data_IF_376453690277
#
_entry.id   IF_376453690277
#
_cell.length_a   1.000
_cell.length_b   1.000
_cell.length_c   1.000
_cell.angle_alpha   90.00
_cell.angle_beta   90.00
_cell.angle_gamma   90.00
#
_symmetry.space_group_name_H-M   'P 1'
#
loop_
_entity.id
_entity.type
_entity.pdbx_description
1 polymer ?
#
# COMPACT_ATOMS: atom_id res chain seq x y z
N UNK A 1 6.84 3.01 38.00
CA UNK A 1 7.17 3.45 36.81
C UNK A 1 7.05 2.89 35.68
N UNK A 2 6.39 3.42 34.50
CA UNK A 2 6.26 2.52 33.26
C UNK A 2 7.54 2.24 32.17
N UNK A 3 7.72 1.84 31.57
CA UNK A 3 8.68 1.57 30.66
C UNK A 3 7.80 1.84 29.39
N UNK A 4 8.31 2.65 28.45
CA UNK A 4 8.15 3.15 27.30
C UNK A 4 7.01 2.11 26.41
N UNK A 5 6.50 2.49 25.90
CA UNK A 5 5.43 2.62 24.35
C UNK A 5 5.95 1.66 23.32
N UNK A 6 4.88 0.52 23.80
CA UNK A 6 4.94 -0.81 22.66
C UNK A 6 4.67 -0.14 21.73
N UNK A 7 4.71 0.31 20.91
CA UNK A 7 4.29 0.42 19.44
C UNK A 7 3.36 -0.68 19.19
N UNK A 8 2.33 -0.86 19.32
CA UNK A 8 1.38 -2.36 19.26
C UNK A 8 1.53 -2.35 17.34
N UNK A 9 2.56 -2.86 17.09
CA UNK A 9 2.44 -3.12 15.52
C UNK A 9 0.81 -3.40 15.20
N UNK A 10 0.17 -2.57 14.09
CA UNK A 10 -1.22 -3.26 13.81
C UNK A 10 -1.13 -4.38 13.48
N UNK A 11 -2.59 -5.05 14.45
CA UNK A 11 -2.93 -6.96 14.28
C UNK A 11 -2.53 -7.08 12.36
N UNK A 12 -3.27 -6.37 11.78
CA UNK A 12 -3.08 -6.29 10.32
C UNK A 12 -1.66 -5.65 9.34
N UNK A 13 -0.95 -6.65 9.16
CA UNK A 13 0.47 -6.07 8.41
C UNK A 13 -0.30 -6.60 6.61
N UNK A 14 0.04 -5.35 5.69
CA UNK A 14 -0.07 -5.79 4.08
C UNK A 14 1.71 -5.29 4.01
N UNK A 15 1.83 -5.67 3.13
CA UNK A 15 3.52 -5.64 2.61
C UNK A 15 3.23 -6.01 1.01
N UNK A 16 3.88 -4.84 0.20
CA UNK A 16 3.84 -4.45 -1.03
C UNK A 16 4.95 -4.81 -1.38
N UNK A 17 5.87 -4.10 -0.77
CA UNK A 17 7.76 -4.28 -1.32
C UNK A 17 8.21 -5.10 -1.50
N UNK A 18 7.92 -6.27 -2.77
CA UNK A 18 7.93 -7.34 -3.09
C UNK A 18 7.05 -8.49 -3.16
N UNK A 19 6.97 -9.97 -3.43
CA UNK A 19 6.19 -10.36 -2.91
C UNK A 19 4.77 -10.52 -2.20
N UNK A 20 3.52 -10.00 -2.74
CA UNK A 20 2.98 -9.24 -1.75
C UNK A 20 2.32 -10.63 -1.15
N UNK A 21 2.03 -9.74 0.54
CA UNK A 21 1.76 -10.73 1.68
C UNK A 21 1.07 -10.04 2.35
N UNK A 22 -0.41 -10.30 3.07
CA UNK A 22 -1.09 -10.06 4.02
C UNK A 22 -0.90 -11.14 5.48
N UNK A 23 -0.70 -10.36 6.12
CA UNK A 23 -0.67 -11.26 7.72
C UNK A 23 -1.43 -10.47 8.69
N UNK A 24 -1.99 -11.61 9.78
CA UNK A 24 -3.04 -10.82 11.13
C UNK A 24 -2.05 -11.53 12.42
N UNK A 25 -1.90 -11.36 13.03
CA UNK A 25 -1.57 -11.65 14.20
C UNK A 25 -0.10 -12.76 13.74
N UNK A 26 0.59 -11.93 12.50
CA UNK A 26 1.93 -13.27 12.42
C UNK A 26 1.43 -14.34 11.53
N UNK A 27 -0.22 -14.55 11.48
CA UNK A 27 -0.43 -15.69 10.32
C UNK A 27 -1.15 -15.18 9.16
N UNK A 28 -0.71 -15.69 7.94
CA UNK A 28 -0.96 -15.36 6.80
C UNK A 28 -2.71 -15.22 6.20
N UNK A 29 -2.74 -14.48 5.85
CA UNK A 29 -4.01 -14.27 5.26
C UNK A 29 -4.65 -14.24 4.10
N UNK A 30 -5.25 -15.54 3.48
CA UNK A 30 -5.46 -16.05 1.96
C UNK A 30 -6.99 -15.57 1.91
N UNK A 31 -6.58 -13.97 0.91
CA UNK A 31 -7.49 -13.45 0.01
C UNK A 31 -7.62 -14.17 -1.56
N UNK A 32 -9.20 -15.01 -1.36
CA UNK A 32 -8.98 -16.04 -2.73
C UNK A 32 -9.36 -15.28 -4.26
N UNK A 33 -9.75 -14.63 -4.22
CA UNK A 33 -10.65 -14.05 -5.27
C UNK A 33 -9.39 -12.58 -5.62
N UNK A 34 -8.89 -12.70 -6.91
CA UNK A 34 -7.63 -12.23 -7.22
C UNK A 34 -8.23 -10.81 -7.32
N UNK A 35 -9.17 -10.16 -7.70
CA UNK A 35 -10.28 -8.97 -7.66
C UNK A 35 -9.98 -8.20 -6.23
N UNK A 36 -10.48 -8.88 -5.37
CA UNK A 36 -10.73 -8.51 -3.83
C UNK A 36 -9.06 -8.33 -3.43
N UNK A 37 -8.02 -9.21 -4.20
CA UNK A 37 -6.37 -8.92 -3.72
C UNK A 37 -5.58 -7.53 -4.51
N UNK A 38 -6.36 -7.39 -5.38
CA UNK A 38 -6.17 -6.14 -6.47
C UNK A 38 -6.65 -5.05 -5.56
N UNK A 39 -8.24 -4.62 -5.18
CA UNK A 39 -8.39 -3.81 -4.90
C UNK A 39 -7.95 -3.64 -3.37
N UNK A 40 -7.60 -4.27 -2.73
CA UNK A 40 -6.39 -4.55 -1.52
C UNK A 40 -5.14 -3.40 -1.59
N UNK A 41 -4.71 -4.44 -2.70
CA UNK A 41 -3.20 -3.74 -2.90
C UNK A 41 -3.17 -2.42 -3.45
N UNK A 42 -4.04 -1.77 -4.12
CA UNK A 42 -4.89 -0.80 -4.44
C UNK A 42 -5.01 0.48 -3.38
N UNK A 43 -5.89 0.04 -2.30
CA UNK A 43 -5.80 1.06 -1.29
C UNK A 43 -5.15 1.12 -0.65
N UNK A 44 -4.28 -0.20 -0.20
CA UNK A 44 -2.69 -0.17 0.33
C UNK A 44 -1.54 0.45 -0.24
N UNK A 45 -2.04 1.06 -1.68
CA UNK A 45 -0.66 1.77 -2.31
C UNK A 45 -0.74 3.07 -2.20
N UNK A 46 -1.86 3.54 -1.53
CA UNK A 46 -2.62 4.98 -1.57
C UNK A 46 -2.25 5.62 -0.29
N UNK A 47 -1.63 6.24 0.40
CA UNK A 47 -1.22 7.19 1.26
C UNK A 47 -2.94 7.45 1.08
N UNK A 48 -3.00 8.49 0.69
CA UNK A 48 -4.65 9.47 0.54
C UNK A 48 -5.54 8.79 0.29
N UNK A 49 -6.83 9.64 0.95
CA UNK A 49 -8.18 8.55 0.60
C UNK A 49 -8.56 9.07 -0.85
N UNK A 50 -8.79 7.98 -1.58
CA UNK A 50 -9.04 7.45 -3.24
C UNK A 50 -10.45 7.77 -3.17
N UNK A 51 -11.26 8.80 -4.05
CA UNK A 51 -12.18 8.52 -4.22
C UNK A 51 -12.76 7.19 -5.15
N UNK A 52 -14.33 6.87 -4.84
CA UNK A 52 -15.25 5.93 -5.43
C UNK A 52 -15.18 5.65 -6.59
N UNK A 53 -15.14 7.15 -7.14
CA UNK A 53 -15.08 7.43 -8.65
C UNK A 53 -14.25 6.81 -9.68
N UNK A 54 -13.15 6.97 -9.28
CA UNK A 54 -11.79 6.60 -9.66
C UNK A 54 -11.25 5.39 -9.19
N UNK A 55 -11.75 4.61 -8.11
CA UNK A 55 -11.73 2.97 -7.87
C UNK A 55 -12.64 2.50 -8.99
N UNK A 56 -13.66 3.13 -9.08
CA UNK A 56 -14.51 2.52 -10.13
C UNK A 56 -14.20 2.50 -11.01
N UNK A 57 -13.80 3.23 -12.11
CA UNK A 57 -13.13 3.60 -13.60
C UNK A 57 -11.99 2.65 -13.67
N UNK A 58 -10.86 2.58 -11.99
CA UNK A 58 -9.37 1.78 -12.59
C UNK A 58 -10.17 0.15 -12.48
N UNK A 59 -11.09 -0.21 -11.79
CA UNK A 59 -11.48 -1.49 -11.89
C UNK A 59 -12.27 -1.99 -13.02
N UNK A 60 -13.50 -1.44 -13.14
CA UNK A 60 -14.53 -1.59 -13.90
C UNK A 60 -14.87 -0.52 -14.66
N UNK A 61 -13.77 0.21 -15.73
CA UNK A 61 -14.03 1.02 -17.00
C UNK A 61 -15.42 0.88 -17.91
N UNK A 62 -15.40 -0.21 -18.35
CA UNK A 62 -16.62 -0.37 -18.92
C UNK A 62 -17.78 -0.25 -18.57
N UNK A 63 -18.04 -0.62 -17.05
CA UNK A 63 -19.15 -1.11 -16.35
C UNK A 63 -20.07 0.15 -16.18
N UNK A 64 -21.06 0.27 -16.53
CA UNK A 64 -22.12 1.63 -15.79
C UNK A 64 -21.71 1.88 -14.09
N UNK A 65 -21.66 3.09 -14.29
CA UNK A 65 -21.01 4.08 -12.71
C UNK A 65 -22.03 3.42 -11.33
N UNK A 66 -23.41 3.06 -12.02
CA UNK A 66 -23.99 2.26 -10.66
C UNK A 66 -24.14 0.91 -11.00
N UNK A 67 -23.69 0.06 -11.21
CA UNK A 67 -23.07 -1.16 -11.19
C UNK A 67 -21.16 -1.48 -10.76
N UNK A 68 -20.56 -0.34 -11.18
CA UNK A 68 -19.27 0.07 -11.25
C UNK A 68 -18.98 0.26 -9.34
N UNK A 69 -19.88 1.35 -8.71
CA UNK A 69 -20.33 1.42 -7.71
C UNK A 69 -21.17 0.17 -6.45
N UNK A 70 -21.94 -0.62 -7.19
CA UNK A 70 -22.05 -1.94 -6.84
C UNK A 70 -21.19 -2.80 -6.03
N UNK A 71 -20.38 -2.93 -7.27
CA UNK A 71 -18.92 -3.96 -6.88
C UNK A 71 -18.26 -3.13 -6.34
N UNK A 72 -18.18 -2.26 -6.24
CA UNK A 72 -17.08 -1.32 -5.05
C UNK A 72 -17.76 -1.93 -3.38
N UNK A 73 -18.73 -2.14 -3.09
CA UNK A 73 -19.25 -1.85 -2.16
C UNK A 73 -19.53 -3.57 -1.09
N UNK A 74 -19.95 -4.09 -2.42
CA UNK A 74 -19.34 -5.61 -2.34
C UNK A 74 -18.12 -6.36 -2.10
N UNK A 75 -16.76 -5.66 -3.18
CA UNK A 75 -15.91 -5.91 -2.90
C UNK A 75 -15.40 -5.33 -1.10
N UNK A 76 -15.48 -4.40 -1.03
CA UNK A 76 -15.12 -4.14 0.35
C UNK A 76 -15.92 -4.53 1.46
N UNK A 77 -17.23 -4.89 1.27
CA UNK A 77 -17.93 -5.83 2.50
C UNK A 77 -17.08 -7.44 2.50
N UNK A 78 -16.71 -8.15 1.56
CA UNK A 78 -16.59 -9.05 1.22
C UNK A 78 -14.71 -9.28 2.03
N UNK A 79 -14.79 -8.13 1.87
CA UNK A 79 -12.71 -7.50 1.95
C UNK A 79 -12.73 -7.35 3.72
N UNK A 80 -13.78 -6.66 4.10
CA UNK A 80 -13.53 -6.96 5.63
C UNK A 80 -13.60 -7.92 6.27
N UNK A 81 -14.98 -8.91 5.91
CA UNK A 81 -14.69 -10.39 6.05
C UNK A 81 -13.70 -11.17 6.22
N UNK A 82 -13.13 -11.12 4.94
CA UNK A 82 -11.56 -11.78 4.46
C UNK A 82 -10.51 -11.09 6.23
N UNK A 83 -10.48 -9.92 6.05
CA UNK A 83 -9.49 -9.92 6.82
C UNK A 83 -10.10 -9.53 8.19
N UNK A 84 -11.37 -10.07 8.80
CA UNK A 84 -11.75 -9.82 9.75
C UNK A 84 -11.73 -8.76 10.96
N UNK A 85 -11.58 -7.68 9.90
CA UNK A 85 -11.68 -6.41 10.51
C UNK A 85 -12.92 -5.62 9.85
N UNK A 86 -14.04 -5.30 10.59
CA UNK A 86 -15.29 -3.97 9.94
C UNK A 86 -14.48 -2.85 9.94
N UNK A 87 -13.63 -2.34 10.35
CA UNK A 87 -12.80 -1.31 10.56
C UNK A 87 -11.84 -1.40 9.68
N UNK A 88 -11.52 -1.60 9.19
CA UNK A 88 -10.21 -1.61 8.29
C UNK A 88 -10.16 -0.45 7.40
N UNK A 89 -11.25 -0.30 6.36
CA UNK A 89 -11.69 0.92 5.51
C UNK A 89 -12.40 1.68 6.49
N UNK A 90 -11.67 3.30 6.08
CA UNK A 90 -12.50 4.60 6.23
C UNK A 90 -13.37 4.91 5.19
N UNK A 91 -14.70 5.03 5.29
CA UNK A 91 -15.21 5.29 4.46
C UNK A 91 -15.77 6.95 4.17
N UNK A 92 -15.58 7.83 4.01
CA UNK A 92 -16.04 9.02 4.37
C UNK A 92 -16.97 9.59 2.88
N UNK A 93 -18.22 9.75 2.89
CA UNK A 93 -18.53 10.51 1.93
C UNK A 93 -18.89 9.62 0.37
N UNK A 94 -17.72 10.17 -0.32
CA UNK A 94 -17.25 9.63 -1.63
C UNK A 94 -16.16 9.02 -1.51
N UNK A 95 -15.24 8.70 -0.34
CA UNK A 95 -14.06 8.18 -0.16
C UNK A 95 -13.45 7.47 0.60
N UNK A 96 -12.56 6.42 -0.19
CA UNK A 96 -11.96 5.32 0.67
C UNK A 96 -10.55 5.77 1.12
N UNK A 97 -10.17 5.28 2.27
CA UNK A 97 -8.86 5.02 2.64
C UNK A 97 -8.88 3.53 3.64
N UNK A 98 -7.24 2.98 3.42
CA UNK A 98 -7.11 2.15 4.40
C UNK A 98 -7.36 2.93 5.89
N UNK A 99 -7.73 2.48 7.36
CA UNK A 99 -7.41 2.96 8.40
C UNK A 99 -6.31 2.61 8.76
N UNK A 100 -5.40 3.66 8.82
CA UNK A 100 -3.39 3.13 9.09
C UNK A 100 -3.30 3.20 10.69
N UNK A 101 -4.38 3.49 11.27
CA UNK A 101 -4.46 3.27 12.95
C UNK A 101 -4.32 1.77 13.31
N UNK A 102 -5.24 1.11 12.22
CA UNK A 102 -5.28 -0.67 12.31
C UNK A 102 -4.36 -1.32 11.40
N UNK A 103 -3.71 -1.13 10.59
CA UNK A 103 -2.98 -1.77 9.25
C UNK A 103 -1.82 -1.02 9.07
N UNK A 104 -0.49 -1.69 9.02
CA UNK A 104 0.69 -1.67 8.90
C UNK A 104 1.12 -1.89 7.73
N UNK A 105 1.60 -0.92 6.65
CA UNK A 105 1.78 -1.18 5.17
C UNK A 105 3.28 -0.76 5.16
N UNK A 106 3.84 -1.40 5.05
CA UNK A 106 5.65 -1.43 4.61
C UNK A 106 5.71 -0.44 3.31
N UNK A 107 5.29 -0.33 2.47
CA UNK A 107 4.93 1.01 1.57
C UNK A 107 5.19 2.26 1.86
N UNK A 108 3.84 2.69 2.76
CA UNK A 108 4.34 3.63 3.48
C UNK A 108 5.12 4.04 4.67
N UNK A 109 5.74 2.76 5.29
CA UNK A 109 6.78 3.22 6.13
C UNK A 109 8.28 3.95 5.58
N UNK A 110 8.43 2.58 4.05
CA UNK A 110 9.30 2.99 2.91
C UNK A 110 9.20 4.74 2.43
N UNK A 111 7.57 5.17 2.21
CA UNK A 111 7.31 6.79 1.97
C UNK A 111 7.98 7.59 2.81
N UNK A 112 7.79 7.54 3.92
CA UNK A 112 7.72 8.02 5.26
C UNK A 112 9.59 8.10 5.45
N UNK A 113 10.33 7.20 4.73
CA UNK A 113 11.50 7.58 5.45
C UNK A 113 11.92 8.37 4.07
N UNK A 114 11.91 7.88 2.86
CA UNK A 114 12.10 8.53 1.55
C UNK A 114 11.96 10.00 1.19
N UNK A 115 10.64 10.17 1.37
CA UNK A 115 9.89 11.37 0.76
C UNK A 115 11.02 12.37 1.54
N UNK A 116 10.94 12.15 2.68
CA UNK A 116 11.42 13.93 3.25
C UNK A 116 13.17 13.54 3.05
N UNK A 117 13.83 12.10 2.75
CA UNK A 117 15.23 12.42 2.20
C UNK A 117 15.34 13.00 0.86
N UNK A 118 14.44 13.05 -0.20
CA UNK A 118 13.89 13.46 -1.14
C UNK A 118 13.82 14.92 -1.21
N UNK A 119 13.25 15.35 -0.99
CA UNK A 119 12.97 16.56 -0.48
C UNK A 119 14.07 17.50 0.30
N UNK A 120 15.36 16.74 0.91
CA UNK A 120 16.11 17.85 1.40
C UNK A 120 17.26 17.42 0.55
N UNK A 121 17.74 19.25 0.24
CA UNK A 121 18.70 19.65 -0.23
C UNK A 121 20.07 19.30 0.81
N UNK A 122 20.25 18.09 1.69
CA UNK A 122 21.62 17.47 1.96
C UNK A 122 21.91 15.89 1.15
N UNK A 123 21.00 15.65 0.25
CA UNK A 123 21.40 14.42 -1.00
C UNK A 123 22.24 15.51 -1.79
N UNK A 124 22.60 16.62 -1.87
CA UNK A 124 23.01 17.62 -2.75
C UNK A 124 24.19 17.92 -2.84
N UNK A 125 24.82 17.28 -1.45
CA UNK A 125 25.87 18.09 -0.94
C UNK A 125 27.21 16.94 -0.83
N UNK A 126 28.32 17.75 -1.75
CA UNK A 126 29.42 16.97 -1.96
C UNK A 126 30.20 15.65 -1.95
N UNK A 127 29.05 14.46 -2.29
CA UNK A 127 28.81 13.19 -2.53
C UNK A 127 29.48 12.48 -1.05
N UNK A 128 28.99 13.02 0.46
CA UNK A 128 29.28 12.12 1.39
C UNK A 128 28.04 12.23 1.73
N UNK A 129 27.14 11.50 1.92
CA UNK A 129 26.18 11.03 2.80
C UNK A 129 26.09 11.31 4.31
N UNK A 130 25.42 12.02 5.06
CA UNK A 130 25.55 11.89 6.60
C UNK A 130 25.42 10.62 7.41
N UNK A 131 25.63 10.23 7.87
CA UNK A 131 25.52 8.88 8.75
C UNK A 131 23.81 8.82 9.03
N UNK A 132 23.13 9.37 9.38
CA UNK A 132 21.83 9.52 9.84
C UNK A 132 21.21 9.21 8.61
N UNK A 133 21.36 9.64 7.20
CA UNK A 133 20.80 9.46 6.21
C UNK A 133 20.91 8.24 5.55
N UNK A 134 22.20 7.84 5.59
CA UNK A 134 23.21 6.63 5.45
C UNK A 134 21.53 5.43 6.34
N UNK A 135 21.53 5.39 7.79
CA UNK A 135 21.40 4.29 8.49
C UNK A 135 19.72 5.18 8.21
N UNK A 136 19.19 5.67 7.47
CA UNK A 136 17.55 5.73 7.20
C UNK A 136 16.94 5.12 5.58
N UNK A 137 18.47 5.42 5.16
CA UNK A 137 18.38 4.51 3.66
C UNK A 137 18.15 3.13 3.88
N UNK A 138 19.36 2.92 4.53
CA UNK A 138 19.50 0.88 5.03
C UNK A 138 18.18 0.66 5.69
N UNK A 139 17.74 1.48 6.85
CA UNK A 139 16.00 1.27 6.69
C UNK A 139 15.19 0.95 5.79
N UNK A 140 15.16 2.23 5.08
CA UNK A 140 14.36 1.92 4.27
C UNK A 140 14.32 0.51 2.82
N UNK A 141 15.63 0.19 2.91
CA UNK A 141 16.29 -0.99 2.03
C UNK A 141 15.84 -2.16 2.69
N UNK A 142 15.76 -2.36 4.13
CA UNK A 142 15.47 -3.48 4.52
C UNK A 142 13.81 -3.59 4.69
N UNK A 143 12.93 -2.65 4.32
CA UNK A 143 11.91 -3.11 3.92
C UNK A 143 11.26 -3.89 2.64
N UNK A 144 12.37 -3.77 1.86
CA UNK A 144 12.39 -4.33 0.47
C UNK A 144 12.85 -5.59 0.60
N UNK A 145 11.41 -6.44 0.46
CA UNK A 145 11.47 -7.92 0.49
C UNK A 145 12.09 -8.68 -0.97
N UNK A 146 12.15 -7.83 -1.89
CA UNK A 146 11.77 -7.76 -3.32
C UNK A 146 12.01 -6.97 -4.09
N UNK A 147 12.79 -6.86 -5.80
CA UNK A 147 13.49 -5.71 -6.44
C UNK A 147 12.46 -4.97 -7.14
N UNK A 148 10.75 -5.00 -7.09
CA UNK A 148 9.83 -4.21 -7.19
C UNK A 148 8.39 -4.57 -6.36
N UNK A 149 7.94 -3.02 -6.26
CA UNK A 149 6.23 -3.60 -5.90
C UNK A 149 5.63 -4.31 -6.43
N UNK A 150 4.67 -5.24 -5.60
CA UNK A 150 3.41 -5.98 -6.13
C UNK A 150 4.66 -7.10 -6.75
N UNK A 151 6.01 -7.76 -6.80
CA UNK A 151 6.87 -8.51 -7.20
C UNK A 151 6.10 -9.86 -7.93
N UNK A 152 5.92 -10.63 -8.77
CA UNK A 152 5.26 -11.71 -9.22
C UNK A 152 3.44 -11.66 -9.19
N UNK A 153 3.11 -10.19 -8.70
CA UNK A 153 1.78 -10.16 -8.85
C UNK A 153 0.98 -10.06 -10.28
N UNK A 154 0.44 -11.36 -10.54
CA UNK A 154 -0.65 -11.01 -11.51
C UNK A 154 -1.91 -11.10 -10.71
N UNK A 155 -2.45 -9.82 -10.56
CA UNK A 155 -3.72 -9.61 -9.55
C UNK A 155 -5.09 -8.90 -10.19
N UNK A 156 -5.30 -8.50 -11.08
CA UNK A 156 -6.29 -8.74 -12.66
C UNK A 156 -5.95 -7.78 -13.69
N UNK A 157 -6.87 -8.45 -14.54
CA UNK A 157 -6.62 -8.18 -15.86
C UNK A 157 -7.72 -6.68 -16.25
N UNK A 158 -7.51 -5.33 -15.23
CA UNK A 158 -7.90 -4.42 -15.59
C UNK A 158 -6.96 -3.75 -16.67
N UNK A 159 -6.74 -2.74 -17.47
CA UNK A 159 -5.62 -1.67 -17.86
C UNK A 159 -5.89 -0.70 -16.93
N UNK A 160 -6.67 -0.19 -16.30
CA UNK A 160 -6.09 0.40 -14.96
C UNK A 160 -5.60 0.30 -14.35
N UNK A 161 -5.89 -0.65 -13.57
CA UNK A 161 -4.62 -1.51 -12.54
C UNK A 161 -3.37 -1.68 -12.96
N UNK A 162 -2.98 -2.56 -13.99
CA UNK A 162 -2.02 -2.36 -14.51
C UNK A 162 -1.40 -1.39 -15.07
N UNK A 163 -1.93 -0.35 -15.35
CA UNK A 163 -1.19 1.08 -15.67
C UNK A 163 -0.81 1.78 -14.32
N UNK A 164 -1.87 1.55 -13.56
CA UNK A 164 -1.37 2.11 -11.82
C UNK A 164 0.22 1.08 -11.10
N UNK A 165 -0.25 0.13 -11.26
CA UNK A 165 1.08 -0.71 -11.09
C UNK A 165 2.45 -0.80 -11.75
N UNK A 166 2.63 -0.45 -13.05
CA UNK A 166 3.33 0.00 -13.64
C UNK A 166 3.77 1.45 -13.07
N UNK A 167 2.93 1.98 -13.13
CA UNK A 167 3.73 3.88 -12.94
C UNK A 167 4.74 3.61 -11.58
N UNK A 168 3.68 2.56 -10.40
CA UNK A 168 4.10 2.72 -8.95
C UNK A 168 5.43 2.18 -8.94
N UNK A 169 5.53 0.74 -9.72
CA UNK A 169 6.92 0.06 -9.88
C UNK A 169 8.21 1.13 -10.40
N UNK A 170 7.38 1.84 -11.92
CA UNK A 170 8.87 3.02 -12.20
C UNK A 170 9.36 3.75 -11.21
N UNK A 171 7.98 4.42 -10.34
CA UNK A 171 8.02 5.27 -9.27
C UNK A 171 9.81 4.40 -7.94
N UNK A 172 8.89 3.36 -7.68
CA UNK A 172 9.79 2.65 -6.55
C UNK A 172 10.99 2.23 -7.58
N UNK A 173 11.42 1.45 -9.05
CA UNK A 173 12.67 1.95 -9.35
C UNK A 173 13.45 2.44 -9.07
N UNK A 174 12.90 3.85 -9.43
CA UNK A 174 13.79 4.86 -9.85
C UNK A 174 14.97 5.61 -8.15
N UNK A 175 13.47 5.07 -7.66
CA UNK A 175 13.75 5.32 -6.11
C UNK A 175 15.02 4.69 -5.42
N UNK A 176 15.58 3.45 -5.73
CA UNK A 176 16.53 2.65 -5.48
C UNK A 176 17.65 3.03 -6.88
N UNK A 177 17.37 3.34 -7.61
CA UNK A 177 18.88 3.57 -8.34
C UNK A 177 19.41 4.95 -8.07
N UNK A 178 19.04 5.33 -7.08
CA UNK A 178 19.43 7.20 -7.23
C UNK A 178 19.98 6.53 -5.55
#
# INVERSE_FOLDING_TARGET
MTPAGQTETPQLQIFLLGPPLVTRAGQIVCINRREQRAGLYFLAGHTDPVSRAEICYTFWPDDPEEVARKKLREGLSRLRSALKDPNIFITDNDFISLNLSRVYVDAHEYNKIVLPLLHSSQLSGNGILPEWVYGQLRKAMELCRGHQFLQNAALHNSAGFESWMSLTDQSFSFSREK
#
